data_IF_598916333496
#
_entry.id   IF_598916333496
#
_cell.length_a   1.000
_cell.length_b   1.000
_cell.length_c   1.000
_cell.angle_alpha   90.00
_cell.angle_beta   90.00
_cell.angle_gamma   90.00
#
_symmetry.space_group_name_H-M   'P 1'
#
loop_
_entity.id
_entity.type
_entity.pdbx_description
1 polymer ?
#
# COMPACT_ATOMS: atom_id res chain seq x y z
N UNK A 1 46.12 74.39 -26.62
CA UNK A 1 44.88 73.68 -25.84
C UNK A 1 45.07 72.26 -26.23
N UNK A 2 45.05 71.51 -25.54
CA UNK A 2 45.53 70.10 -25.31
C UNK A 2 43.95 69.72 -24.92
N UNK A 3 43.40 68.65 -26.15
CA UNK A 3 41.91 67.64 -26.04
C UNK A 3 42.86 66.55 -25.38
N UNK A 4 42.32 66.13 -23.93
CA UNK A 4 42.84 64.99 -23.31
C UNK A 4 41.57 64.27 -23.81
N UNK A 5 41.58 62.99 -24.70
CA UNK A 5 40.73 61.93 -25.00
C UNK A 5 40.53 60.64 -23.65
N UNK A 6 39.35 60.43 -22.86
CA UNK A 6 39.58 59.50 -21.85
C UNK A 6 38.75 58.78 -22.72
N UNK A 7 39.61 56.95 -23.00
CA UNK A 7 39.04 56.12 -23.28
C UNK A 7 38.70 55.08 -22.17
N UNK A 8 37.18 55.14 -21.99
CA UNK A 8 36.43 54.21 -21.36
C UNK A 8 36.77 52.63 -21.65
N UNK A 9 36.99 51.89 -21.41
CA UNK A 9 37.03 50.66 -21.87
C UNK A 9 36.08 49.87 -20.68
N UNK A 10 34.93 49.31 -21.69
CA UNK A 10 34.10 49.01 -20.89
C UNK A 10 34.46 46.74 -20.68
N UNK A 11 34.67 46.88 -19.76
CA UNK A 11 35.01 45.29 -19.42
C UNK A 11 33.40 44.46 -19.83
N UNK A 12 33.27 44.07 -20.12
CA UNK A 12 32.18 42.68 -20.77
C UNK A 12 32.50 41.64 -19.54
N UNK A 13 31.81 41.59 -18.91
CA UNK A 13 32.13 40.53 -17.68
C UNK A 13 30.93 39.46 -18.11
N UNK A 14 31.43 37.71 -19.02
CA UNK A 14 30.58 37.32 -19.85
C UNK A 14 30.08 36.17 -18.28
N UNK A 15 28.71 36.31 -17.94
CA UNK A 15 28.92 35.50 -16.61
C UNK A 15 28.69 33.73 -17.24
N UNK A 16 29.28 32.68 -17.23
CA UNK A 16 28.93 31.39 -17.28
C UNK A 16 27.52 31.26 -16.24
N UNK A 17 26.52 30.99 -16.69
CA UNK A 17 25.53 30.34 -15.88
C UNK A 17 25.51 28.68 -16.26
N UNK A 18 26.38 27.48 -15.40
CA UNK A 18 26.53 26.60 -15.61
C UNK A 18 24.86 26.00 -15.06
N UNK A 19 24.58 25.85 -16.21
CA UNK A 19 22.79 24.72 -16.13
C UNK A 19 23.27 23.73 -15.32
N UNK A 20 23.57 23.58 -13.85
CA UNK A 20 22.98 22.24 -13.18
C UNK A 20 21.64 21.43 -13.80
N UNK A 21 21.37 20.83 -14.60
CA UNK A 21 20.65 19.86 -15.16
C UNK A 21 20.61 18.54 -13.49
N UNK A 22 20.62 18.80 -12.84
CA UNK A 22 19.84 17.64 -12.49
C UNK A 22 19.37 16.55 -12.96
N UNK A 23 19.88 15.80 -12.86
CA UNK A 23 19.26 14.31 -13.75
C UNK A 23 18.42 13.85 -12.64
N UNK A 24 16.82 13.88 -12.29
CA UNK A 24 16.36 13.24 -11.69
C UNK A 24 16.45 11.92 -11.81
N UNK A 25 17.03 10.70 -11.35
CA UNK A 25 17.61 9.28 -11.70
C UNK A 25 15.57 8.78 -11.29
N UNK A 26 14.87 8.68 -12.87
CA UNK A 26 13.73 8.31 -12.84
C UNK A 26 13.77 7.21 -12.06
N UNK A 27 13.14 6.49 -10.81
CA UNK A 27 13.01 5.25 -10.09
C UNK A 27 12.74 4.32 -11.09
N UNK A 28 12.89 3.41 -12.14
CA UNK A 28 12.58 3.14 -13.38
C UNK A 28 12.04 1.52 -12.09
N UNK A 29 10.70 1.75 -11.71
CA UNK A 29 10.09 0.50 -11.35
C UNK A 29 10.44 -0.61 -12.88
N UNK A 30 10.19 -1.97 -12.18
CA UNK A 30 10.42 -3.11 -13.78
C UNK A 30 9.49 -3.09 -14.38
N UNK A 31 9.73 -3.15 -15.88
CA UNK A 31 7.97 -2.70 -16.50
C UNK A 31 7.56 -4.13 -16.26
N UNK A 32 6.25 -4.28 -16.40
CA UNK A 32 5.55 -4.79 -16.09
C UNK A 32 5.36 -5.77 -17.56
N UNK A 33 5.91 -5.47 -18.72
CA UNK A 33 6.17 -5.93 -19.93
C UNK A 33 7.25 -7.28 -19.39
N UNK A 34 8.22 -6.93 -18.69
CA UNK A 34 9.22 -7.90 -18.42
C UNK A 34 8.86 -9.31 -17.94
N UNK A 35 7.38 -9.21 -17.64
CA UNK A 35 6.94 -10.97 -17.16
C UNK A 35 5.73 -11.07 -17.96
N UNK A 36 5.53 -10.04 -18.97
CA UNK A 36 3.78 -10.07 -19.70
C UNK A 36 3.05 -9.53 -18.60
N UNK A 37 3.03 -8.72 -17.59
CA UNK A 37 2.23 -8.72 -16.71
C UNK A 37 1.42 -7.46 -17.14
N UNK A 38 0.72 -6.97 -16.13
CA UNK A 38 -0.17 -5.93 -15.82
C UNK A 38 0.18 -5.45 -14.80
N UNK A 39 0.10 -3.96 -14.38
CA UNK A 39 -0.22 -3.14 -13.21
C UNK A 39 -1.21 -3.48 -12.97
N UNK A 40 -1.63 -3.80 -11.28
CA UNK A 40 -2.78 -4.05 -10.80
C UNK A 40 -2.58 -3.73 -9.11
N UNK A 41 -3.84 -3.81 -8.59
CA UNK A 41 -3.78 -3.14 -7.11
C UNK A 41 -3.51 -4.38 -6.48
N UNK A 42 -2.61 -4.45 -5.68
CA UNK A 42 -2.56 -5.31 -4.66
C UNK A 42 -2.89 -4.37 -2.95
N UNK A 43 -4.01 -5.69 -2.22
CA UNK A 43 -4.36 -5.22 -1.18
C UNK A 43 -3.98 -6.64 -0.27
N UNK A 44 -3.50 -6.64 1.00
CA UNK A 44 -3.32 -7.30 1.93
C UNK A 44 -4.21 -6.44 3.46
N UNK A 45 -4.84 -7.47 3.75
CA UNK A 45 -6.26 -7.55 4.47
C UNK A 45 -5.50 -8.11 6.17
N UNK A 46 -5.21 -7.44 7.27
CA UNK A 46 -4.97 -8.12 8.35
C UNK A 46 -6.15 -8.31 9.23
N UNK A 47 -6.31 -9.20 9.78
CA UNK A 47 -6.90 -10.41 10.83
C UNK A 47 -6.70 -10.84 11.57
N UNK A 48 -6.66 -9.66 12.90
CA UNK A 48 -6.35 -10.39 14.02
C UNK A 48 -7.68 -11.52 14.48
N UNK A 49 -7.06 -12.41 15.58
CA UNK A 49 -8.09 -13.71 15.79
C UNK A 49 -8.71 -13.82 17.02
N UNK A 50 -7.83 -12.75 17.89
CA UNK A 50 -8.34 -12.63 19.60
C UNK A 50 -9.71 -11.94 19.72
N UNK A 51 -10.81 -12.57 19.88
CA UNK A 51 -11.79 -11.70 20.40
C UNK A 51 -11.58 -11.25 21.65
N UNK A 52 -12.94 -10.30 22.26
CA UNK A 52 -12.63 -10.38 23.85
C UNK A 52 -13.25 -11.05 24.98
N UNK A 53 -13.19 -11.49 25.97
CA UNK A 53 -13.16 -12.22 26.86
C UNK A 53 -12.25 -14.00 26.64
N UNK A 54 -11.04 -13.59 26.18
CA UNK A 54 -10.05 -14.78 25.85
C UNK A 54 -10.76 -15.47 24.58
N UNK A 55 -11.82 -15.52 23.95
CA UNK A 55 -11.81 -16.17 23.22
C UNK A 55 -10.97 -16.16 21.77
N UNK A 56 -11.05 -16.65 21.00
CA UNK A 56 -10.63 -17.06 18.99
C UNK A 56 -11.60 -16.82 18.23
N UNK A 57 -10.96 -16.73 17.12
CA UNK A 57 -11.71 -17.26 15.64
C UNK A 57 -11.07 -18.43 15.38
N UNK A 58 -12.37 -19.30 15.47
CA UNK A 58 -11.73 -20.53 15.44
C UNK A 58 -11.31 -20.91 13.42
N UNK A 59 -10.52 -22.44 13.37
CA UNK A 59 -10.19 -22.24 12.04
C UNK A 59 -11.20 -22.42 11.18
N UNK A 60 -12.57 -23.10 11.94
CA UNK A 60 -13.82 -23.31 10.49
C UNK A 60 -14.55 -22.11 10.93
N UNK A 61 -14.23 -21.17 11.92
CA UNK A 61 -15.37 -19.58 11.73
C UNK A 61 -14.42 -19.04 10.80
N UNK A 62 -13.19 -18.71 10.55
CA UNK A 62 -12.33 -18.65 9.67
C UNK A 62 -12.46 -18.96 8.38
N UNK A 63 -12.47 -20.43 8.29
CA UNK A 63 -12.59 -20.76 6.60
C UNK A 63 -13.92 -20.58 6.49
N UNK A 64 -15.16 -20.15 7.38
CA UNK A 64 -16.51 -20.19 6.64
C UNK A 64 -16.68 -18.55 6.34
N UNK A 65 -15.75 -17.85 6.68
CA UNK A 65 -15.77 -16.72 6.48
C UNK A 65 -15.03 -16.12 5.16
N UNK A 66 -13.90 -16.39 5.71
CA UNK A 66 -13.02 -17.04 3.90
C UNK A 66 -14.05 -16.90 2.82
N UNK A 67 -14.68 -18.24 2.59
CA UNK A 67 -15.55 -18.95 1.66
C UNK A 67 -16.89 -17.76 1.31
N UNK A 68 -17.11 -17.43 2.19
CA UNK A 68 -18.82 -16.70 2.03
C UNK A 68 -18.54 -15.01 2.17
N UNK A 69 -17.31 -14.76 2.46
CA UNK A 69 -16.82 -12.49 2.76
C UNK A 69 -15.88 -12.65 1.23
N UNK A 70 -14.52 -13.44 1.50
CA UNK A 70 -13.54 -13.05 0.51
C UNK A 70 -13.87 -13.60 -0.86
N UNK A 71 -13.38 -14.73 -0.83
CA UNK A 71 -13.46 -15.73 -1.84
C UNK A 71 -14.83 -15.33 -3.02
N UNK A 72 -16.11 -14.91 -2.56
CA UNK A 72 -16.96 -14.98 -3.22
C UNK A 72 -16.66 -12.94 -4.30
N UNK A 73 -16.35 -12.38 -3.18
CA UNK A 73 -16.07 -10.79 -3.98
C UNK A 73 -14.28 -11.22 -4.79
N UNK A 74 -13.31 -11.46 -4.82
CA UNK A 74 -12.59 -11.91 -5.42
C UNK A 74 -12.04 -13.25 -5.76
N UNK A 75 -13.16 -14.25 -6.70
CA UNK A 75 -12.78 -15.48 -6.81
C UNK A 75 -11.86 -15.85 -8.05
N UNK A 76 -10.73 -14.93 -8.03
CA UNK A 76 -10.32 -15.04 -9.63
C UNK A 76 -8.79 -15.28 -9.17
N UNK A 77 -8.52 -14.95 -7.33
CA UNK A 77 -7.55 -15.82 -6.45
C UNK A 77 -7.76 -14.75 -5.34
N UNK A 78 -6.93 -15.33 -4.08
CA UNK A 78 -6.05 -14.91 -3.34
C UNK A 78 -5.06 -15.47 -2.38
N UNK A 79 -4.21 -15.19 -1.51
CA UNK A 79 -3.15 -15.96 -0.80
C UNK A 79 -3.60 -15.42 0.80
N UNK A 80 -3.56 -16.63 1.53
CA UNK A 80 -3.90 -16.55 3.48
C UNK A 80 -2.58 -16.96 4.02
N UNK A 81 -2.14 -16.08 4.70
CA UNK A 81 -0.78 -15.97 5.27
C UNK A 81 -0.92 -16.20 6.92
N UNK A 82 -0.32 -16.90 7.60
CA UNK A 82 -0.63 -17.49 8.68
C UNK A 82 0.15 -15.92 9.34
N UNK A 83 0.04 -15.37 9.92
CA UNK A 83 0.68 -14.30 10.94
C UNK A 83 0.68 -14.42 12.21
N UNK A 84 1.64 -13.46 13.08
CA UNK A 84 1.09 -12.72 14.02
C UNK A 84 1.62 -11.76 14.77
N UNK A 85 0.66 -10.66 15.08
CA UNK A 85 0.32 -9.24 15.02
C UNK A 85 0.68 -9.14 16.25
N UNK A 86 1.31 -7.30 16.72
CA UNK A 86 1.20 -6.79 17.84
C UNK A 86 0.56 -5.48 17.60
N UNK A 87 -0.29 -5.19 18.02
CA UNK A 87 -0.81 -3.79 18.12
C UNK A 87 -1.70 -3.14 19.20
N UNK A 88 -1.34 -1.65 19.03
CA UNK A 88 -1.75 -1.16 20.81
C UNK A 88 -3.35 -1.10 21.05
N UNK A 89 -4.21 -1.50 21.96
CA UNK A 89 -5.02 -1.62 21.97
C UNK A 89 -5.67 0.06 22.29
N UNK A 90 -6.77 0.30 21.71
CA UNK A 90 -7.19 1.59 21.68
C UNK A 90 -7.73 2.35 23.19
N UNK A 91 -8.33 1.44 23.95
CA UNK A 91 -9.30 1.93 24.94
C UNK A 91 -8.15 1.27 25.88
N UNK A 92 -7.45 0.35 26.60
CA UNK A 92 -6.57 0.68 27.39
C UNK A 92 -4.91 0.99 27.32
N UNK A 93 -4.49 0.87 25.82
CA UNK A 93 -3.38 1.63 25.47
C UNK A 93 -2.37 0.51 25.44
N UNK A 94 -2.61 -0.64 25.85
CA UNK A 94 -1.97 -1.97 26.08
C UNK A 94 -1.18 -2.66 25.00
N UNK A 95 -0.06 -2.96 24.65
CA UNK A 95 0.15 -3.54 23.33
C UNK A 95 -0.51 -5.45 23.44
N UNK A 96 -1.09 -5.37 22.51
CA UNK A 96 -1.53 -6.43 22.33
C UNK A 96 -1.14 -7.85 21.19
N UNK A 97 -0.75 -9.24 21.96
CA UNK A 97 -0.30 -10.15 20.76
C UNK A 97 -1.26 -11.23 20.55
N UNK A 98 -1.27 -11.16 19.22
CA UNK A 98 -2.31 -11.87 18.47
C UNK A 98 -1.63 -12.85 17.57
N UNK A 99 -2.29 -14.09 17.17
CA UNK A 99 -1.85 -14.68 16.01
C UNK A 99 -3.14 -13.93 15.19
N UNK A 100 -2.91 -13.89 13.89
CA UNK A 100 -3.52 -13.37 12.78
C UNK A 100 -3.77 -14.10 11.37
N UNK A 101 -4.21 -13.73 10.40
CA UNK A 101 -4.09 -13.83 8.85
C UNK A 101 -3.56 -12.23 8.43
N UNK A 102 -3.45 -12.85 7.12
CA UNK A 102 -3.18 -11.80 5.87
C UNK A 102 -3.70 -12.39 5.26
N UNK A 103 -4.53 -11.88 4.05
CA UNK A 103 -4.98 -11.76 2.62
C UNK A 103 -4.46 -11.17 1.82
N UNK A 104 -3.78 -11.93 1.03
CA UNK A 104 -3.57 -10.74 -0.57
C UNK A 104 -4.62 -11.04 -1.09
N UNK A 105 -4.86 -10.18 -2.19
CA UNK A 105 -5.45 -9.93 -3.29
C UNK A 105 -4.89 -8.83 -4.12
N UNK A 106 -4.62 -9.74 -5.41
CA UNK A 106 -4.47 -9.39 -6.42
C UNK A 106 -5.43 -8.63 -7.88
N UNK A 107 -5.58 -7.43 -8.11
CA UNK A 107 -6.83 -7.27 -8.72
C UNK A 107 -6.55 -6.21 -9.56
N UNK A 108 -7.81 -6.17 -10.34
CA UNK A 108 -8.22 -4.55 -11.28
C UNK A 108 -8.40 -3.23 -10.09
N UNK A 109 -7.97 -2.18 -10.03
CA UNK A 109 -8.17 -1.14 -9.28
C UNK A 109 -9.19 -0.45 -9.60
N UNK A 110 -10.59 -1.10 -9.56
CA UNK A 110 -11.35 -0.61 -9.30
C UNK A 110 -12.33 -0.46 -8.43
N UNK A 111 -13.47 0.71 -8.66
CA UNK A 111 -14.47 1.50 -7.58
C UNK A 111 -14.90 -0.42 -6.89
N UNK A 112 -15.75 -1.58 -8.02
CA UNK A 112 -16.40 -2.72 -7.57
C UNK A 112 -15.01 -3.24 -6.32
N UNK A 113 -13.63 -3.08 -6.46
CA UNK A 113 -12.59 -4.00 -6.04
C UNK A 113 -12.45 -2.92 -4.45
N UNK A 114 -12.31 -1.86 -4.35
CA UNK A 114 -12.50 -0.88 -3.28
C UNK A 114 -13.90 -1.20 -2.66
N UNK A 115 -14.92 -1.51 -3.28
CA UNK A 115 -15.80 -1.42 -2.02
C UNK A 115 -15.98 -2.73 -1.70
N UNK A 116 -15.60 -3.90 -2.45
CA UNK A 116 -15.24 -5.38 -1.54
C UNK A 116 -14.83 -5.31 -0.97
N UNK A 117 -13.15 -4.70 -0.98
CA UNK A 117 -12.29 -5.07 0.20
C UNK A 117 -13.18 -3.97 1.72
N UNK A 118 -13.75 -3.05 1.47
CA UNK A 118 -14.52 -1.97 2.30
C UNK A 118 -15.83 -3.28 3.17
N UNK A 119 -16.29 -3.79 2.49
CA UNK A 119 -17.18 -4.85 2.91
C UNK A 119 -17.05 -5.88 3.75
N UNK A 120 -15.76 -6.46 3.13
CA UNK A 120 -15.22 -7.60 3.67
C UNK A 120 -14.04 -7.20 5.40
N UNK A 121 -13.77 -6.60 5.18
CA UNK A 121 -13.06 -5.56 6.59
C UNK A 121 -14.51 -5.28 7.27
N UNK A 122 -16.08 -4.86 7.03
CA UNK A 122 -16.72 -4.31 7.96
C UNK A 122 -17.32 -5.76 8.23
N UNK A 123 -18.22 -6.80 7.72
CA UNK A 123 -18.56 -8.13 7.99
C UNK A 123 -17.44 -8.54 8.93
N UNK A 124 -16.24 -8.79 9.05
CA UNK A 124 -15.09 -9.54 9.75
C UNK A 124 -15.24 -8.68 11.34
N UNK A 125 -15.35 -7.10 11.28
CA UNK A 125 -15.70 -6.24 12.42
C UNK A 125 -17.17 -6.24 13.01
N UNK A 126 -17.56 -6.72 12.56
CA UNK A 126 -19.42 -6.87 12.92
C UNK A 126 -19.19 -8.60 13.19
N UNK A 127 -19.03 -9.42 12.43
CA UNK A 127 -19.19 -10.93 12.90
C UNK A 127 -18.38 -11.28 14.18
N UNK A 128 -17.30 -10.80 14.12
CA UNK A 128 -16.25 -11.09 15.42
C UNK A 128 -15.78 -10.22 16.15
N UNK A 129 -16.63 -9.16 16.17
CA UNK A 129 -16.61 -7.74 17.60
C UNK A 129 -14.99 -7.50 17.27
N UNK A 130 -14.84 -7.31 16.18
CA UNK A 130 -13.01 -6.27 15.88
C UNK A 130 -13.30 -5.18 15.91
N UNK A 131 -12.16 -4.50 16.48
CA UNK A 131 -12.11 -3.26 16.45
C UNK A 131 -11.67 -2.62 14.88
N UNK A 132 -10.70 -3.38 15.31
CA UNK A 132 -10.32 -2.95 13.20
C UNK A 132 -9.71 -3.96 12.03
N UNK A 133 -9.80 -4.21 10.85
CA UNK A 133 -9.02 -4.95 9.76
C UNK A 133 -8.08 -3.84 9.31
N UNK A 134 -6.82 -4.30 9.57
CA UNK A 134 -5.72 -3.44 8.36
C UNK A 134 -6.18 -3.58 7.38
N UNK A 135 -5.97 -2.46 6.44
CA UNK A 135 -5.64 -2.63 4.73
C UNK A 135 -4.26 -2.10 4.80
N UNK A 136 -3.37 -2.66 3.85
CA UNK A 136 -2.41 -1.68 2.68
C UNK A 136 -3.20 -2.01 1.35
N UNK A 137 -2.59 -0.87 0.68
CA UNK A 137 -2.84 -1.23 -0.85
C UNK A 137 -1.63 -0.14 -1.57
N UNK A 138 -0.87 -1.44 -2.52
CA UNK A 138 -0.13 -0.99 -3.38
C UNK A 138 -0.22 -1.38 -5.10
N UNK A 139 0.22 -0.67 -5.96
CA UNK A 139 0.69 -1.21 -7.09
C UNK A 139 1.41 -2.02 -7.49
N UNK A 140 1.49 -3.77 -8.06
CA UNK A 140 2.57 -4.44 -8.21
C UNK A 140 2.03 -4.27 -10.04
N UNK A 141 3.15 -4.75 -10.55
CA UNK A 141 3.29 -5.79 -11.81
C UNK A 141 2.65 -7.56 -11.77
N UNK A 142 1.67 -7.90 -11.97
CA UNK A 142 0.99 -9.35 -12.11
C UNK A 142 0.93 -9.92 -13.32
N UNK A 143 1.55 -11.32 -13.31
CA UNK A 143 1.60 -11.72 -14.36
C UNK A 143 0.39 -13.28 -13.74
N UNK A 144 -0.84 -13.59 -14.60
CA UNK A 144 -1.23 -14.76 -14.59
C UNK A 144 -2.16 -15.29 -15.68
#
# INVERSE_FOLDING_TARGET
MSFMRILIQATVWLVLVADSSASLAEDTAPSCAQINGKAMLQADLFFGRDIAARSRVSRAQWSDFLGREVTRRFPNGLTVFAAFGEWRDTGSRRITREPSFVVRVIAAETPETMEGLTQIRSAYMQRFHQQSVGLTLSTTCASF
#
